data_IF_838015428335
#
_entry.id   IF_838015428335
#
_cell.length_a   1.000
_cell.length_b   1.000
_cell.length_c   1.000
_cell.angle_alpha   90.00
_cell.angle_beta   90.00
_cell.angle_gamma   90.00
#
_symmetry.space_group_name_H-M   'P 1'
#
loop_
_entity.id
_entity.type
_entity.pdbx_description
1 polymer ?
#
# COMPACT_ATOMS: atom_id res chain seq x y z
N UNK A 1 -3.49 16.43 14.81
CA UNK A 1 -4.47 15.95 14.80
C UNK A 1 -4.29 14.69 13.66
N UNK A 2 -3.54 14.24 13.32
CA UNK A 2 -2.78 13.32 12.56
C UNK A 2 -0.90 12.73 13.23
N UNK A 3 -1.16 14.03 14.30
CA UNK A 3 0.44 13.66 15.20
C UNK A 3 -0.14 13.00 16.04
N UNK A 4 -1.07 12.46 16.22
CA UNK A 4 -1.13 11.75 17.67
C UNK A 4 -0.76 10.00 16.99
N UNK A 5 0.27 9.83 17.96
CA UNK A 5 0.97 8.33 17.87
C UNK A 5 -0.03 7.38 17.47
N UNK A 6 -0.92 7.64 17.87
CA UNK A 6 -1.67 6.25 17.95
C UNK A 6 -2.14 6.27 16.29
N UNK A 7 -2.43 6.95 15.37
CA UNK A 7 -2.93 7.16 14.45
C UNK A 7 -1.59 7.22 13.77
N UNK A 8 -0.14 7.75 13.81
CA UNK A 8 0.90 6.77 12.72
C UNK A 8 1.44 5.37 13.13
N UNK A 9 1.13 4.90 14.30
CA UNK A 9 1.26 3.65 14.28
C UNK A 9 0.28 2.70 13.43
N UNK A 10 -0.94 2.93 13.48
CA UNK A 10 -1.86 2.15 12.77
C UNK A 10 -1.60 2.33 11.42
N UNK A 11 -1.29 3.70 10.65
CA UNK A 11 -0.84 3.98 9.22
C UNK A 11 0.70 2.49 9.07
N UNK A 12 1.43 2.47 9.73
CA UNK A 12 2.76 2.09 9.63
C UNK A 12 2.13 0.28 9.75
N UNK A 13 1.82 0.56 10.67
CA UNK A 13 1.04 -1.30 10.82
C UNK A 13 0.70 -1.64 9.50
N UNK A 14 -0.50 -0.78 8.65
CA UNK A 14 -1.17 -1.28 7.92
C UNK A 14 -0.20 -1.23 6.29
N UNK A 15 0.91 -0.20 6.30
CA UNK A 15 2.13 -0.23 5.52
C UNK A 15 2.60 -1.50 5.52
N UNK A 16 3.01 -1.97 6.60
CA UNK A 16 4.21 -2.96 6.96
C UNK A 16 2.62 -4.23 6.27
N UNK A 17 1.57 -4.66 6.69
CA UNK A 17 0.73 -5.56 6.36
C UNK A 17 0.79 -5.61 4.95
N UNK A 18 0.37 -4.77 4.26
CA UNK A 18 0.36 -4.59 2.79
C UNK A 18 1.45 -5.55 2.41
N UNK A 19 2.60 -4.51 2.58
CA UNK A 19 4.26 -4.88 2.01
C UNK A 19 4.02 -6.14 2.36
N UNK A 20 3.81 -6.96 3.82
CA UNK A 20 4.17 -8.33 3.56
C UNK A 20 3.67 -9.17 3.09
N UNK A 21 1.90 -8.84 3.07
CA UNK A 21 1.12 -9.92 2.73
C UNK A 21 1.69 -9.71 1.10
N UNK A 22 2.16 -8.89 0.11
CA UNK A 22 2.21 -8.79 -1.08
C UNK A 22 3.49 -9.92 -1.41
N UNK A 23 4.41 -8.95 -0.56
CA UNK A 23 5.98 -10.38 -0.71
C UNK A 23 5.77 -11.60 -0.72
N UNK A 24 5.05 -12.04 1.24
CA UNK A 24 4.78 -13.52 1.02
C UNK A 24 3.52 -14.14 0.14
N UNK A 25 2.92 -13.77 -0.37
CA UNK A 25 2.07 -14.50 -1.19
C UNK A 25 2.17 -13.62 -2.71
N UNK A 26 3.35 -13.31 -3.74
CA UNK A 26 3.35 -12.49 -5.13
C UNK A 26 2.55 -13.47 -5.58
N UNK A 27 1.22 -14.43 -5.91
CA UNK A 27 0.95 -14.90 -6.76
C UNK A 27 -0.93 -14.64 -6.67
N UNK A 28 -1.05 -14.17 -4.87
CA UNK A 28 -2.42 -13.68 -5.29
C UNK A 28 -2.80 -12.30 -5.28
N UNK A 29 -3.35 -12.09 -6.49
CA UNK A 29 -3.67 -10.88 -7.05
C UNK A 29 -4.46 -9.70 -5.99
N UNK A 30 -5.13 -10.10 -5.02
CA UNK A 30 -5.48 -9.31 -3.80
C UNK A 30 -5.00 -9.19 -3.09
N UNK A 31 -3.66 -8.77 -2.95
CA UNK A 31 -2.58 -8.57 -1.92
C UNK A 31 -1.48 -7.52 -2.81
N UNK A 32 -1.72 -7.86 -4.08
CA UNK A 32 -1.10 -7.03 -5.10
C UNK A 32 -1.78 -6.07 -5.55
N UNK A 33 -3.05 -5.60 -5.39
CA UNK A 33 -3.94 -4.78 -5.94
C UNK A 33 -5.14 -4.25 -4.77
N UNK A 34 -4.59 -3.07 -4.80
CA UNK A 34 -5.57 -1.92 -3.44
C UNK A 34 -6.12 -1.11 -4.06
N UNK A 35 -7.53 -1.06 -3.55
CA UNK A 35 -8.18 0.22 -3.71
C UNK A 35 -8.17 1.80 -3.15
N UNK A 36 -7.49 2.25 -3.65
CA UNK A 36 -7.30 3.65 -2.99
C UNK A 36 -8.93 3.89 -2.24
N UNK A 37 -9.87 4.09 -3.28
CA UNK A 37 -11.19 4.00 -2.41
C UNK A 37 -11.61 3.41 -0.97
N UNK A 38 -11.32 1.87 -0.98
CA UNK A 38 -11.10 1.16 0.08
C UNK A 38 -11.10 2.10 1.43
N UNK A 39 -12.24 2.36 2.08
CA UNK A 39 -12.45 3.04 3.27
C UNK A 39 -11.29 3.02 4.44
N UNK A 40 -11.01 1.54 4.26
CA UNK A 40 -10.26 1.43 5.53
C UNK A 40 -8.21 2.21 5.02
N UNK A 41 -8.48 1.52 3.63
CA UNK A 41 -6.80 2.02 3.29
C UNK A 41 -6.88 3.64 3.11
N UNK A 42 -7.91 4.30 2.44
CA UNK A 42 -8.13 6.13 2.64
C UNK A 42 -7.99 5.92 4.24
N UNK A 43 -8.32 6.14 4.93
CA UNK A 43 -8.68 6.13 6.30
C UNK A 43 -7.31 6.26 6.77
N UNK A 44 -6.10 5.01 6.55
CA UNK A 44 -5.44 4.90 7.45
C UNK A 44 -3.94 5.29 6.49
N UNK A 45 -3.94 4.99 5.37
CA UNK A 45 -2.73 5.00 4.62
C UNK A 45 -2.85 5.77 3.23
N UNK A 46 -4.07 6.22 2.69
CA UNK A 46 -4.25 6.93 1.23
C UNK A 46 -4.52 8.13 1.74
N UNK A 47 -5.12 8.69 2.81
CA UNK A 47 -5.32 10.12 3.31
C UNK A 47 -3.81 10.92 3.61
N UNK A 48 -2.56 10.22 3.63
CA UNK A 48 -1.70 10.67 4.08
C UNK A 48 -0.80 10.66 2.09
N UNK A 49 -0.34 11.97 1.86
CA UNK A 49 0.54 11.91 0.75
C UNK A 49 1.86 11.16 1.04
N UNK A 50 2.50 10.69 2.08
CA UNK A 50 3.48 10.06 2.26
C UNK A 50 3.61 8.66 2.16
N UNK A 51 2.20 8.35 2.90
CA UNK A 51 1.73 6.66 2.88
C UNK A 51 1.64 6.14 1.10
N UNK A 52 0.97 6.94 0.25
CA UNK A 52 1.02 7.06 -0.84
C UNK A 52 2.28 6.77 -1.70
N UNK A 53 3.26 7.70 -1.66
CA UNK A 53 4.82 7.22 -1.49
C UNK A 53 5.10 6.47 -1.41
N UNK A 54 5.04 6.05 0.19
CA UNK A 54 5.62 5.17 0.78
C UNK A 54 5.51 3.68 -0.41
N UNK A 55 3.81 3.59 -0.57
CA UNK A 55 3.61 2.28 -1.35
C UNK A 55 4.09 2.61 -2.67
N UNK A 56 4.38 3.61 -3.52
CA UNK A 56 5.31 3.74 -4.71
C UNK A 56 6.59 3.18 -4.56
N UNK A 57 7.11 4.14 -3.69
CA UNK A 57 8.78 3.68 -3.15
C UNK A 57 8.51 1.99 -3.06
N UNK A 58 7.94 0.90 -2.42
CA UNK A 58 7.11 -0.44 -2.65
C UNK A 58 7.36 -0.86 -3.61
N UNK A 59 7.56 -0.47 -4.96
CA UNK A 59 6.87 -0.96 -6.76
C UNK A 59 5.59 -0.41 -7.01
N UNK A 60 4.58 -0.14 -5.87
CA UNK A 60 2.94 -0.34 -6.24
C UNK A 60 3.15 1.28 -6.98
N UNK A 61 1.92 0.87 -8.26
CA UNK A 61 2.05 1.94 -9.36
C UNK A 61 0.51 2.25 -9.38
N UNK A 62 0.53 3.39 -9.49
CA UNK A 62 -1.35 4.10 -9.71
C UNK A 62 -1.41 3.41 -11.09
N UNK A 63 -2.39 2.80 -11.15
CA UNK A 63 -2.98 2.79 -12.17
C UNK A 63 -3.43 3.95 -13.25
N UNK A 64 -2.98 4.22 -14.27
CA UNK A 64 -3.74 5.19 -15.02
C UNK A 64 -5.18 5.19 -14.93
N UNK A 65 -5.82 6.06 -15.08
CA UNK A 65 -7.47 6.14 -14.80
C UNK A 65 -7.99 5.06 -13.80
N UNK A 66 -7.34 4.24 -13.21
CA UNK A 66 -8.16 3.77 -12.34
C UNK A 66 -7.92 4.11 -10.65
N UNK A 67 -8.58 3.86 -9.79
CA UNK A 67 -8.93 3.97 -8.56
C UNK A 67 -7.92 2.82 -7.52
N UNK A 68 -6.83 2.38 -8.32
CA UNK A 68 -5.80 1.21 -7.99
C UNK A 68 -4.37 1.86 -7.93
N UNK A 69 -3.99 1.27 -6.70
CA UNK A 69 -2.60 1.01 -6.49
C UNK A 69 -2.24 -0.47 -6.79
N UNK A 70 -1.63 -0.72 -7.93
CA UNK A 70 -1.30 -2.25 -8.14
C UNK A 70 0.42 -2.88 -8.37
N UNK A 71 0.89 -3.76 -7.42
CA UNK A 71 2.42 -4.37 -7.87
C UNK A 71 2.23 -5.23 -8.61
N UNK A 72 3.18 -4.93 -9.95
CA UNK A 72 3.58 -6.13 -11.24
C UNK A 72 4.38 -7.10 -10.50
N UNK A 73 3.56 -8.45 -10.99
CA UNK A 73 4.11 -9.52 -10.49
C UNK A 73 5.53 -9.79 -11.01
N UNK A 74 5.91 -9.26 -11.83
CA UNK A 74 7.54 -8.92 -12.61
C UNK A 74 8.43 -7.96 -11.63
N UNK A 75 7.79 -6.78 -10.79
CA UNK A 75 8.64 -5.78 -10.21
C UNK A 75 8.37 -6.61 -8.77
N UNK A 76 7.75 -7.45 -8.60
CA UNK A 76 8.08 -8.22 -6.65
C UNK A 76 9.35 -8.51 -6.94
N UNK A 77 10.65 -8.30 -7.33
CA UNK A 77 11.55 -8.33 -7.04
C UNK A 77 12.14 -7.30 -5.86
N UNK A 78 11.42 -7.19 -4.72
CA UNK A 78 11.55 -6.77 -3.83
C UNK A 78 13.04 -7.27 -2.84
N UNK A 79 14.04 -7.82 -3.78
CA UNK A 79 15.16 -8.67 -3.23
C UNK A 79 16.13 -8.16 -4.05
N UNK A 80 16.39 -6.64 -4.62
CA UNK A 80 17.25 -6.31 -4.67
C UNK A 80 17.92 -5.49 -4.01
#
# INVERSE_FOLDING_TARGET
KDEDPRIMRRAFETLVMIVRNAAMNPDEEKYRRIRVTNRLFKERVGRFKEGIEFMELCGFKREERSEFLSLSTRDADILR
#
